data_IF_193663945376
#
_entry.id   IF_193663945376
#
_cell.length_a   1.000
_cell.length_b   1.000
_cell.length_c   1.000
_cell.angle_alpha   90.00
_cell.angle_beta   90.00
_cell.angle_gamma   90.00
#
_symmetry.space_group_name_H-M   'P 1'
#
loop_
_entity.id
_entity.type
_entity.pdbx_description
1 polymer ?
#
# COMPACT_ATOMS: atom_id res chain seq x y z
N UNK A 1 12.52 -9.07 -4.85
CA UNK A 1 13.19 -7.53 -4.94
C UNK A 1 14.56 -7.68 -3.70
N UNK A 2 15.62 -8.14 -4.76
CA UNK A 2 17.09 -8.42 -3.47
C UNK A 2 17.13 -6.56 -3.06
N UNK A 3 16.49 -6.27 -1.80
CA UNK A 3 16.83 -4.81 -1.14
C UNK A 3 17.45 -4.62 -0.67
N UNK A 4 18.33 -5.66 -0.12
CA UNK A 4 19.87 -5.68 0.51
C UNK A 4 21.10 -4.89 -0.45
N UNK A 5 20.82 -4.92 -2.12
CA UNK A 5 21.63 -4.32 -2.28
C UNK A 5 20.44 -3.73 -3.75
N UNK A 6 20.66 -2.45 -3.51
CA UNK A 6 19.63 -1.45 -3.86
C UNK A 6 19.79 -0.99 -5.40
N UNK A 7 21.21 -0.80 -5.57
CA UNK A 7 21.59 -0.97 -6.74
C UNK A 7 21.80 -2.36 -7.67
N UNK A 8 21.87 -3.23 -7.05
CA UNK A 8 21.16 -4.23 -7.61
C UNK A 8 19.97 -4.45 -8.16
N UNK A 9 18.84 -4.08 -7.36
CA UNK A 9 17.77 -4.46 -7.30
C UNK A 9 17.29 -3.37 -8.70
N UNK A 10 17.84 -2.10 -8.43
CA UNK A 10 17.68 -1.04 -9.96
C UNK A 10 18.12 -1.56 -11.37
N UNK A 11 19.39 -2.54 -10.97
CA UNK A 11 19.62 -2.70 -12.39
C UNK A 11 18.44 -3.62 -13.19
N UNK A 12 18.35 -4.45 -12.04
CA UNK A 12 16.84 -5.42 -12.16
C UNK A 12 15.84 -5.27 -12.77
N UNK A 13 15.30 -3.95 -12.15
CA UNK A 13 14.43 -3.07 -12.50
C UNK A 13 14.67 -2.47 -14.28
N UNK A 14 15.49 -1.79 -14.50
CA UNK A 14 15.98 -1.31 -15.26
C UNK A 14 16.08 -2.60 -16.82
N UNK A 15 16.50 -3.73 -16.08
CA UNK A 15 16.06 -5.07 -17.51
C UNK A 15 15.40 -5.66 -17.93
N UNK A 16 14.04 -5.12 -17.03
CA UNK A 16 12.55 -5.94 -17.72
C UNK A 16 11.92 -4.70 -17.50
N UNK A 17 11.93 -3.59 -17.22
CA UNK A 17 11.50 -2.15 -17.75
C UNK A 17 11.27 -2.39 -19.07
N UNK A 18 9.89 -2.43 -19.29
CA UNK A 18 8.95 -2.28 -20.63
C UNK A 18 8.98 -3.71 -21.34
N UNK A 19 9.28 -4.79 -20.31
CA UNK A 19 8.63 -5.90 -20.87
C UNK A 19 7.24 -6.08 -20.67
N UNK A 20 6.11 -6.84 -21.59
CA UNK A 20 4.71 -6.24 -21.75
C UNK A 20 4.51 -7.15 -20.65
N UNK A 21 5.11 -8.14 -19.64
CA UNK A 21 3.85 -8.21 -18.29
C UNK A 21 4.90 -7.92 -17.16
N UNK A 22 5.31 -6.80 -17.02
CA UNK A 22 6.13 -6.40 -15.96
C UNK A 22 4.98 -5.06 -15.41
N UNK A 23 4.11 -5.53 -14.70
CA UNK A 23 3.14 -4.92 -14.20
C UNK A 23 3.53 -4.27 -12.77
N UNK A 24 4.18 -4.69 -12.15
CA UNK A 24 4.72 -3.98 -10.39
C UNK A 24 6.24 -4.38 -10.40
N UNK A 25 6.97 -3.53 -9.20
CA UNK A 25 7.71 -3.95 -8.89
C UNK A 25 7.38 -4.80 -7.41
N UNK A 26 7.44 -6.11 -6.80
CA UNK A 26 7.38 -6.55 -5.30
C UNK A 26 8.32 -6.63 -4.50
N UNK A 27 8.43 -6.07 -3.10
CA UNK A 27 9.12 -5.38 -2.11
C UNK A 27 8.35 -5.98 -0.56
N UNK A 28 9.50 -6.35 -0.09
CA UNK A 28 8.78 -6.69 1.83
C UNK A 28 8.43 -5.63 2.21
N UNK A 29 7.97 -5.93 3.47
CA UNK A 29 7.48 -4.44 4.10
C UNK A 29 8.59 -4.75 5.37
N UNK A 30 9.50 -5.45 5.55
CA UNK A 30 10.23 -5.39 6.83
C UNK A 30 11.72 -5.14 6.33
N UNK A 31 12.22 -4.01 5.58
CA UNK A 31 13.25 -3.50 5.13
C UNK A 31 14.17 -2.78 6.95
N UNK A 32 15.56 -2.71 6.89
CA UNK A 32 16.29 -2.29 7.82
C UNK A 32 17.49 -1.44 6.80
N UNK A 33 17.27 -0.09 7.01
CA UNK A 33 16.42 0.51 7.76
C UNK A 33 14.95 0.70 6.94
N UNK A 34 14.34 1.62 7.72
CA UNK A 34 12.77 1.84 6.85
C UNK A 34 12.95 2.50 5.23
N UNK A 35 12.04 2.19 4.30
CA UNK A 35 11.75 2.62 3.28
C UNK A 35 11.66 3.98 3.03
N UNK A 36 12.13 4.57 3.62
CA UNK A 36 12.40 6.35 3.62
C UNK A 36 13.57 6.89 3.07
N UNK A 37 14.24 5.52 3.86
CA UNK A 37 16.03 5.50 4.25
C UNK A 37 16.39 5.68 2.60
N UNK A 38 17.44 7.06 2.74
CA UNK A 38 18.02 7.52 1.20
C UNK A 38 19.07 6.06 0.66
N UNK A 39 19.41 5.31 1.64
CA UNK A 39 19.94 3.78 1.29
C UNK A 39 18.99 3.42 0.32
N UNK A 40 17.75 3.22 -0.27
CA UNK A 40 16.54 3.05 -1.31
C UNK A 40 16.27 3.50 -2.65
N UNK A 41 17.14 4.77 -2.57
CA UNK A 41 16.67 5.94 -3.76
C UNK A 41 16.90 5.34 -5.22
N UNK A 42 18.06 4.34 -5.20
CA UNK A 42 18.38 3.37 -6.04
C UNK A 42 16.76 3.20 -6.89
N UNK A 43 16.62 2.29 -5.99
CA UNK A 43 15.04 1.28 -6.31
C UNK A 43 13.57 2.46 -6.50
N UNK A 44 13.86 3.47 -5.70
CA UNK A 44 12.64 4.50 -6.05
C UNK A 44 12.97 5.26 -6.99
N UNK A 45 14.29 5.29 -7.92
CA UNK A 45 14.79 6.16 -9.55
C UNK A 45 14.89 5.37 -10.21
N UNK A 46 14.92 4.28 -9.99
CA UNK A 46 14.33 3.17 -11.27
C UNK A 46 13.02 2.88 -11.64
N UNK A 47 12.05 3.09 -10.35
CA UNK A 47 10.84 2.36 -10.40
C UNK A 47 10.14 3.30 -11.32
N UNK A 48 10.41 5.21 -10.88
CA UNK A 48 9.88 6.56 -11.30
C UNK A 48 10.65 6.71 -12.25
N UNK A 49 11.51 6.55 -12.92
CA UNK A 49 12.04 6.54 -14.26
C UNK A 49 11.38 5.79 -15.10
N UNK A 50 11.08 4.65 -14.93
CA UNK A 50 10.27 3.56 -15.58
C UNK A 50 8.58 3.74 -15.93
N UNK A 51 7.64 4.58 -14.99
CA UNK A 51 6.94 4.56 -14.46
C UNK A 51 6.12 3.55 -13.75
N UNK A 52 6.60 2.33 -13.07
CA UNK A 52 6.33 1.10 -12.91
C UNK A 52 5.63 1.22 -11.15
N UNK A 53 4.80 1.04 -10.60
CA UNK A 53 4.38 0.73 -9.76
C UNK A 53 4.95 -0.31 -8.65
N UNK A 54 5.24 0.33 -7.22
CA UNK A 54 5.52 -0.34 -6.17
C UNK A 54 5.08 -1.25 -5.26
N UNK A 55 4.68 -2.37 -5.20
CA UNK A 55 3.88 -3.34 -4.33
C UNK A 55 4.98 -3.51 -2.78
N UNK A 56 4.23 -3.45 -1.84
CA UNK A 56 4.73 -3.84 -0.48
C UNK A 56 4.28 -5.13 -0.09
N UNK A 57 4.29 -6.13 -0.27
CA UNK A 57 3.69 -7.58 0.60
C UNK A 57 4.29 -7.62 1.85
N UNK A 58 3.31 -8.27 2.74
CA UNK A 58 4.18 -9.15 3.48
C UNK A 58 4.52 -10.61 3.26
N UNK A 59 5.94 -10.32 4.18
CA UNK A 59 6.55 -11.50 3.75
C UNK A 59 6.79 -12.39 5.12
N UNK A 60 7.00 -14.06 5.11
CA UNK A 60 7.05 -14.15 6.02
C UNK A 60 8.34 -15.31 6.60
N UNK A 61 9.42 -14.59 5.66
CA UNK A 61 10.81 -15.10 5.99
C UNK A 61 11.46 -14.59 7.54
N UNK A 62 11.32 -15.81 7.94
CA UNK A 62 12.07 -15.91 9.10
C UNK A 62 11.51 -14.68 10.31
N UNK A 63 10.84 -15.79 11.02
CA UNK A 63 10.58 -14.22 12.76
C UNK A 63 11.71 -13.87 13.09
N UNK A 64 13.32 -14.08 12.72
CA UNK A 64 14.62 -13.54 13.27
C UNK A 64 14.90 -11.97 12.30
N UNK A 65 14.07 -12.01 11.25
CA UNK A 65 13.82 -10.52 9.79
C UNK A 65 13.26 -9.49 11.09
N UNK A 66 11.72 -10.02 11.42
CA UNK A 66 11.02 -8.75 11.59
C UNK A 66 11.65 -7.78 12.32
N UNK A 67 10.93 -6.09 12.14
CA UNK A 67 11.51 -5.16 12.76
C UNK A 67 10.07 -5.35 14.03
N UNK A 68 11.34 -6.54 15.21
CA UNK A 68 11.07 -6.56 16.36
C UNK A 68 10.22 -5.23 17.37
N UNK A 69 8.79 -5.09 17.28
CA UNK A 69 8.31 -4.34 18.30
C UNK A 69 9.63 -4.06 19.45
N UNK A 70 9.31 -2.74 20.28
CA UNK A 70 10.64 -2.46 21.34
C UNK A 70 10.23 -3.32 22.25
N UNK A 71 9.07 -3.85 22.60
CA UNK A 71 8.88 -4.96 23.46
C UNK A 71 8.93 -6.59 23.27
N UNK A 72 9.85 -6.94 22.03
CA UNK A 72 9.99 -8.33 22.23
C UNK A 72 9.17 -8.49 20.89
N UNK A 73 9.04 -9.98 20.66
CA UNK A 73 7.95 -10.96 19.84
C UNK A 73 6.83 -11.33 20.07
N UNK A 74 5.93 -11.44 19.35
CA UNK A 74 4.39 -11.94 19.46
C UNK A 74 4.40 -13.42 20.27
N UNK A 75 3.83 -13.45 21.01
CA UNK A 75 3.98 -15.18 21.79
C UNK A 75 2.51 -16.16 20.87
N UNK A 76 1.97 -15.37 20.29
CA UNK A 76 1.06 -16.39 18.98
C UNK A 76 0.91 -15.42 17.82
N UNK A 77 0.47 -16.75 17.47
CA UNK A 77 -0.05 -16.33 15.69
C UNK A 77 -1.04 -15.13 15.54
N UNK A 78 -1.99 -14.66 16.05
CA UNK A 78 -2.88 -13.85 16.46
C UNK A 78 -2.02 -12.42 16.90
N UNK A 79 -1.10 -12.48 17.71
CA UNK A 79 -0.48 -11.21 17.91
C UNK A 79 0.73 -10.61 16.88
N UNK A 80 0.87 -11.96 16.07
CA UNK A 80 1.75 -11.64 14.77
C UNK A 80 1.02 -10.98 13.53
N UNK A 81 -0.31 -11.77 13.14
CA UNK A 81 -1.18 -11.43 12.45
C UNK A 81 -1.87 -9.66 12.37
N UNK A 82 -2.22 -9.32 13.90
CA UNK A 82 -1.88 -7.58 13.79
C UNK A 82 -0.48 -6.92 13.61
N UNK A 83 0.32 -7.72 14.30
CA UNK A 83 1.82 -6.91 13.75
C UNK A 83 1.94 -6.07 12.42
N UNK A 84 1.43 -7.04 11.41
CA UNK A 84 1.42 -6.32 10.29
C UNK A 84 0.90 -5.28 9.81
N UNK A 85 -0.02 -4.42 10.07
CA UNK A 85 -0.13 -2.81 10.15
C UNK A 85 0.54 -2.33 11.05
N UNK A 86 0.79 -2.47 11.94
CA UNK A 86 2.16 -1.38 12.26
C UNK A 86 3.25 -1.49 11.77
N UNK A 87 3.81 -2.69 10.76
CA UNK A 87 5.31 -2.38 10.33
C UNK A 87 4.78 -1.52 9.04
N UNK A 88 3.52 -1.58 8.34
CA UNK A 88 3.22 -0.88 7.47
C UNK A 88 3.10 0.57 7.80
N UNK A 89 2.11 0.91 9.33
CA UNK A 89 2.50 2.18 9.31
C UNK A 89 3.82 2.88 10.18
N UNK A 90 4.75 2.01 10.32
CA UNK A 90 6.04 2.26 10.35
C UNK A 90 6.87 3.22 8.92
N UNK A 91 6.68 1.90 7.81
CA UNK A 91 7.26 2.28 6.51
C UNK A 91 6.53 3.63 5.93
N UNK A 92 5.15 3.86 6.73
CA UNK A 92 4.13 5.03 5.80
C UNK A 92 5.33 5.80 6.38
N UNK A 93 4.94 6.41 7.78
CA UNK A 93 5.87 7.57 8.66
C UNK A 93 7.18 7.34 8.08
N UNK A 94 7.97 6.29 7.92
CA UNK A 94 9.51 6.82 7.22
C UNK A 94 9.05 7.39 5.89
N UNK A 95 8.66 6.79 4.82
CA UNK A 95 8.30 7.21 3.51
C UNK A 95 7.73 8.66 3.67
N UNK A 96 7.03 9.25 4.25
CA UNK A 96 6.57 10.36 4.16
C UNK A 96 7.64 11.47 5.00
N UNK A 97 7.99 11.26 6.51
CA UNK A 97 8.73 12.11 7.06
C UNK A 97 10.11 12.38 6.36
N UNK A 98 10.63 11.16 6.10
CA UNK A 98 11.95 11.14 5.76
C UNK A 98 12.34 11.73 3.84
N UNK A 99 10.92 12.45 3.79
CA UNK A 99 10.63 13.44 2.48
C UNK A 99 10.89 12.02 1.30
N UNK A 100 10.59 11.07 1.27
CA UNK A 100 10.65 10.23 0.34
C UNK A 100 9.70 10.86 -1.31
N UNK A 101 8.98 11.09 -0.61
CA UNK A 101 7.72 11.80 -2.32
C UNK A 101 7.95 13.32 -2.55
N UNK A 102 8.91 13.59 -1.64
CA UNK A 102 9.28 14.94 -2.26
C UNK A 102 10.57 14.79 -3.14
N UNK A 103 11.72 14.02 -2.84
CA UNK A 103 12.49 13.15 -3.84
C UNK A 103 12.28 12.51 -5.17
N UNK A 104 10.78 11.60 -4.96
CA UNK A 104 10.36 10.99 -6.18
C UNK A 104 9.27 11.33 -6.25
N UNK A 105 8.27 12.93 -6.67
CA UNK A 105 6.77 12.89 -6.82
C UNK A 105 5.73 12.10 -7.55
N UNK A 106 6.55 11.13 -8.42
CA UNK A 106 5.65 10.37 -9.52
C UNK A 106 5.74 9.15 -8.88
N UNK A 107 6.52 8.69 -7.73
CA UNK A 107 6.06 7.26 -7.33
C UNK A 107 5.18 6.59 -6.77
N UNK A 108 4.79 5.99 -6.99
CA UNK A 108 3.41 5.53 -6.56
C UNK A 108 3.88 3.79 -5.30
N UNK A 109 3.29 3.89 -4.10
CA UNK A 109 3.14 2.52 -3.12
C UNK A 109 1.99 2.08 -3.50
N UNK A 110 1.87 0.71 -3.53
CA UNK A 110 0.38 -0.30 -2.98
C UNK A 110 0.84 -1.33 -1.42
N UNK A 111 -0.05 -1.12 -0.63
CA UNK A 111 0.67 -1.82 0.63
C UNK A 111 -1.16 -2.71 0.21
N UNK A 112 -0.13 -4.35 0.28
CA UNK A 112 -0.93 -5.43 0.00
C UNK A 112 -1.07 -6.19 0.87
N UNK A 113 -2.30 -6.19 1.57
CA UNK A 113 -3.12 -7.25 2.59
C UNK A 113 -2.07 -6.61 3.88
N UNK A 114 -2.06 -5.77 4.55
CA UNK A 114 -1.54 -4.78 5.13
C UNK A 114 -2.62 -4.09 6.36
N UNK A 115 -3.99 -4.70 5.55
CA UNK A 115 -5.47 -3.91 6.04
C UNK A 115 -4.99 -2.28 5.96
N UNK A 116 -6.67 -1.68 6.08
CA UNK A 116 -5.96 -0.14 5.36
C UNK A 116 -6.55 0.57 6.86
N UNK A 117 -8.13 0.70 7.51
CA UNK A 117 -8.54 0.89 8.83
C UNK A 117 -7.70 1.71 9.32
N UNK A 118 -6.07 1.24 9.98
CA UNK A 118 -5.57 1.95 10.69
C UNK A 118 -4.53 3.52 10.08
N UNK A 119 -5.03 3.87 8.77
CA UNK A 119 -4.43 4.56 8.22
C UNK A 119 -5.08 5.91 8.78
N UNK A 120 -6.68 6.33 8.94
CA UNK A 120 -7.16 7.09 9.23
C UNK A 120 -6.83 7.48 10.73
N UNK A 121 -6.74 7.27 11.52
CA UNK A 121 -6.23 7.72 12.81
C UNK A 121 -4.74 8.29 12.62
N UNK A 122 -3.61 7.06 11.75
CA UNK A 122 -2.87 7.65 11.95
C UNK A 122 -2.34 8.99 10.56
N UNK A 123 -3.00 9.11 9.53
CA UNK A 123 -3.57 10.61 8.55
C UNK A 123 -3.71 11.36 9.65
N UNK A 124 -4.58 11.47 10.74
CA UNK A 124 -4.90 12.87 11.65
C UNK A 124 -3.89 12.89 12.58
N UNK A 125 -3.25 11.72 13.13
CA UNK A 125 -1.46 12.05 14.30
C UNK A 125 -0.81 12.82 13.72
N UNK A 126 -0.18 12.37 12.50
CA UNK A 126 0.72 12.57 11.68
C UNK A 126 0.94 14.16 11.06
N UNK A 127 -0.76 14.25 10.71
CA UNK A 127 -1.01 15.74 10.21
C UNK A 127 -1.15 16.74 11.66
N UNK A 128 -1.58 16.52 12.99
CA UNK A 128 -1.76 17.21 14.16
C UNK A 128 -0.10 17.52 14.65
N UNK A 129 0.60 16.21 14.90
CA UNK A 129 2.35 16.42 15.03
C UNK A 129 2.71 17.55 13.72
N UNK A 130 2.70 17.46 12.80
CA UNK A 130 3.33 18.03 11.54
C UNK A 130 2.92 19.43 11.78
N UNK A 131 1.64 19.93 11.71
CA UNK A 131 1.27 21.43 12.17
C UNK A 131 2.12 21.69 13.74
N UNK A 132 1.82 20.89 13.91
CA UNK A 132 2.41 21.41 16.00
C UNK A 132 4.00 21.20 16.10
N UNK A 133 4.94 21.02 15.09
CA UNK A 133 6.17 20.95 14.73
C UNK A 133 6.88 21.25 13.84
N UNK A 134 5.96 21.50 12.91
CA UNK A 134 6.93 22.12 11.03
C UNK A 134 8.16 22.16 11.20
N UNK A 135 8.53 22.92 11.53
CA UNK A 135 10.27 23.37 11.60
C UNK A 135 10.85 22.41 12.23
N UNK A 136 10.79 20.94 12.28
CA UNK A 136 11.19 20.18 13.34
C UNK A 136 11.54 18.89 11.87
N UNK A 137 10.74 19.43 10.66
CA UNK A 137 10.72 18.27 9.47
C UNK A 137 10.92 18.57 8.15
N UNK A 138 11.37 18.68 7.15
CA UNK A 138 11.94 19.25 5.70
C UNK A 138 10.63 18.46 4.84
N UNK A 139 9.57 18.26 4.82
CA UNK A 139 8.19 17.79 4.04
C UNK A 139 7.23 19.08 3.69
N UNK A 140 7.00 19.24 2.23
CA UNK A 140 6.37 20.58 1.77
C UNK A 140 4.82 20.38 1.86
N UNK A 141 3.99 19.24 2.52
CA UNK A 141 2.81 18.81 2.55
C UNK A 141 2.56 18.56 3.84
N UNK A 142 1.18 18.45 3.69
CA UNK A 142 0.72 17.65 5.04
C UNK A 142 0.76 16.01 5.24
N UNK A 143 1.14 15.72 5.50
CA UNK A 143 1.06 13.70 5.46
C UNK A 143 0.09 13.21 5.05
N UNK A 144 -1.09 13.60 5.15
CA UNK A 144 -2.17 13.26 4.84
C UNK A 144 -2.53 13.36 3.27
N UNK A 145 -1.92 14.42 2.68
CA UNK A 145 -2.19 14.83 1.53
C UNK A 145 -0.98 13.38 0.63
N UNK A 146 -0.03 13.13 1.39
CA UNK A 146 1.12 12.39 0.72
C UNK A 146 0.64 10.92 0.58
N UNK A 147 0.07 10.57 1.70
CA UNK A 147 -0.75 9.16 1.66
C UNK A 147 -1.60 9.19 0.69
N UNK A 148 -3.11 9.88 0.07
CA UNK A 148 -3.61 10.20 -0.74
C UNK A 148 -3.08 10.14 -2.33
N UNK A 149 -2.13 10.92 -2.68
CA UNK A 149 -1.32 11.14 -3.67
C UNK A 149 -0.65 9.75 -4.28
N UNK A 150 0.49 9.39 -3.01
CA UNK A 150 0.93 8.49 -3.38
C UNK A 150 0.90 6.81 -2.91
N UNK A 151 0.27 6.71 -2.18
CA UNK A 151 0.32 5.38 -1.35
C UNK A 151 -1.33 4.77 -1.53
N UNK A 152 -1.28 3.49 -2.10
CA UNK A 152 -2.65 2.94 -2.30
C UNK A 152 -2.40 1.47 -1.31
N UNK A 153 -3.84 0.67 -0.86
CA UNK A 153 -4.24 0.24 -0.15
C UNK A 153 -4.92 -0.81 -1.08
N UNK A 154 -5.01 -2.34 -0.40
CA UNK A 154 -5.80 -3.35 -1.14
C UNK A 154 -6.68 -3.30 0.36
N UNK A 155 -7.93 -3.86 -0.33
CA UNK A 155 -9.04 -3.87 0.78
C UNK A 155 -9.31 -5.26 1.93
N UNK A 156 -8.33 -5.96 0.76
CA UNK A 156 -8.00 -7.17 1.56
C UNK A 156 -6.82 -7.69 2.75
N UNK A 157 -6.94 -7.89 4.12
CA UNK A 157 -8.15 -8.14 4.51
C UNK A 157 -8.66 -7.14 5.16
N UNK A 158 -10.06 -7.09 5.35
CA UNK A 158 -11.17 -5.95 5.49
C UNK A 158 -11.39 -6.02 6.89
N UNK A 159 -11.05 -4.83 7.90
CA UNK A 159 -11.28 -5.07 9.40
C UNK A 159 -12.47 -3.91 8.92
N UNK A 160 -13.30 -4.13 10.11
CA UNK A 160 -14.47 -3.66 10.55
C UNK A 160 -14.91 -3.48 11.91
N UNK A 161 -15.78 -2.52 12.21
CA UNK A 161 -16.07 -2.41 13.49
C UNK A 161 -17.10 -3.48 13.62
N UNK A 162 -18.05 -3.55 14.92
CA UNK A 162 -18.99 -4.40 15.28
C UNK A 162 -20.52 -3.84 14.36
N UNK A 163 -20.51 -2.33 14.59
CA UNK A 163 -21.76 -2.10 13.98
C UNK A 163 -20.77 -1.36 12.12
N UNK A 164 -21.10 -2.42 11.29
CA UNK A 164 -21.22 -2.18 9.81
C UNK A 164 -21.52 -0.93 9.01
N UNK A 165 -22.30 -0.04 9.97
CA UNK A 165 -22.48 1.35 9.27
C UNK A 165 -21.78 2.60 9.82
N UNK A 166 -20.90 1.66 10.33
CA UNK A 166 -19.91 2.99 10.65
C UNK A 166 -18.25 3.19 9.68
N UNK A 167 -18.73 1.66 9.19
CA UNK A 167 -17.34 0.71 8.25
C UNK A 167 -17.63 2.82 6.93
N UNK A 168 -19.02 3.12 6.57
CA UNK A 168 -19.11 3.48 5.64
C UNK A 168 -19.00 5.00 5.94
N UNK A 169 -18.78 5.70 6.88
CA UNK A 169 -18.23 6.77 7.79
C UNK A 169 -16.50 6.93 7.27
N UNK A 170 -16.19 5.84 7.81
CA UNK A 170 -14.65 5.50 7.89
C UNK A 170 -14.33 5.48 6.64
N UNK A 171 -14.86 5.18 5.16
CA UNK A 171 -14.31 5.21 4.32
C UNK A 171 -14.45 6.75 3.47
N UNK A 172 -15.28 7.17 3.88
CA UNK A 172 -15.95 9.21 3.84
C UNK A 172 -15.00 9.49 4.00
N UNK A 173 -14.56 9.19 5.79
CA UNK A 173 -13.14 10.30 6.13
C UNK A 173 -11.77 10.25 6.22
N UNK A 174 -11.91 8.83 5.02
CA UNK A 174 -10.51 8.46 4.74
C UNK A 174 -10.25 8.92 3.45
N UNK A 175 -11.82 9.19 2.58
CA UNK A 175 -11.62 9.30 0.86
C UNK A 175 -11.19 8.19 -0.05
N UNK A 176 -11.53 7.34 0.65
CA UNK A 176 -11.37 5.38 0.11
C UNK A 176 -11.28 5.61 -1.22
N UNK A 177 -12.08 6.41 -2.06
CA UNK A 177 -12.35 6.46 -3.77
C UNK A 177 -10.29 6.74 -4.13
N UNK A 178 -9.74 7.61 -3.26
CA UNK A 178 -8.67 7.78 -3.58
C UNK A 178 -7.13 7.09 -3.57
N UNK A 179 -7.52 6.36 -2.49
CA UNK A 179 -6.80 5.40 -1.63
C UNK A 179 -6.76 3.67 -1.53
N UNK A 180 -8.05 3.26 -2.15
CA UNK A 180 -8.39 1.92 -1.89
C UNK A 180 -8.29 1.65 -3.33
N UNK A 181 -7.90 0.26 -3.45
CA UNK A 181 -7.39 -1.17 -4.47
C UNK A 181 -8.52 -2.11 -3.73
N UNK A 182 -9.42 -2.30 -4.81
CA UNK A 182 -10.36 -4.02 -4.27
C UNK A 182 -9.36 -4.71 -4.56
N UNK A 183 -9.56 -6.00 -3.79
CA UNK A 183 -9.04 -7.11 -3.57
C UNK A 183 -9.45 -8.25 -2.80
N UNK A 184 -9.34 -9.59 -3.33
CA UNK A 184 -10.17 -10.47 -2.45
C UNK A 184 -9.49 -11.42 -1.68
N UNK A 185 -8.33 -11.94 -2.27
CA UNK A 185 -7.53 -12.74 -1.84
C UNK A 185 -7.90 -14.11 -2.07
N UNK A 186 -8.89 -14.67 -3.19
CA UNK A 186 -9.14 -15.69 -3.58
C UNK A 186 -8.47 -16.49 -3.89
N UNK A 187 -8.39 -17.92 -3.47
CA UNK A 187 -9.23 -18.51 -2.73
C UNK A 187 -8.17 -18.92 -1.14
N UNK A 188 -7.72 -18.05 -0.97
CA UNK A 188 -7.33 -18.03 0.25
C UNK A 188 -8.22 -17.94 1.45
N UNK A 189 -7.90 -18.21 3.10
CA UNK A 189 -8.90 -18.84 3.79
C UNK A 189 -9.58 -17.22 4.64
N UNK A 190 -9.09 -15.84 4.56
CA UNK A 190 -8.81 -14.94 4.65
C UNK A 190 -9.79 -14.23 3.37
N UNK A 191 -10.08 -15.00 2.47
CA UNK A 191 -10.98 -14.48 1.24
C UNK A 191 -12.38 -13.52 1.67
N UNK A 192 -12.01 -12.19 1.24
CA UNK A 192 -13.23 -11.38 1.32
C UNK A 192 -14.28 -11.25 0.22
N UNK A 193 -15.84 -11.33 0.45
CA UNK A 193 -16.72 -11.41 -0.83
C UNK A 193 -16.92 -10.31 -1.21
N UNK A 194 -16.61 -9.95 -2.65
CA UNK A 194 -16.49 -8.25 -3.27
C UNK A 194 -17.93 -7.60 -3.02
N UNK A 195 -19.13 -8.54 -2.52
CA UNK A 195 -20.29 -7.96 -2.60
C UNK A 195 -20.91 -7.15 -1.37
N UNK A 196 -19.92 -7.78 -0.60
CA UNK A 196 -19.86 -7.45 1.37
C UNK A 196 -19.39 -6.10 0.71
N UNK A 197 -18.35 -5.95 0.23
CA UNK A 197 -17.63 -4.71 0.00
C UNK A 197 -18.25 -3.45 -0.38
N UNK A 198 -19.07 -4.02 -1.72
CA UNK A 198 -19.19 -2.78 -2.79
C UNK A 198 -20.63 -2.71 -2.05
N UNK A 199 -21.45 -3.45 -1.06
CA UNK A 199 -22.31 -2.76 -0.06
C UNK A 199 -22.44 -1.92 0.51
N UNK A 200 -21.04 -1.47 1.16
CA UNK A 200 -20.51 -0.63 2.35
C UNK A 200 -19.55 0.06 1.84
N UNK A 201 -19.59 0.72 0.41
CA UNK A 201 -18.29 1.18 -0.09
C UNK A 201 -20.04 2.67 -0.56
N UNK A 202 -19.22 4.23 -0.04
CA UNK A 202 -19.94 5.33 -0.33
C UNK A 202 -20.34 4.92 -1.80
N UNK A 203 -21.68 5.26 -2.71
CA UNK A 203 -22.05 5.10 -4.00
C UNK A 203 -21.06 5.71 -4.94
N UNK A 204 -20.57 6.98 -4.42
CA UNK A 204 -19.79 8.11 -5.46
C UNK A 204 -18.16 7.11 -5.56
N UNK A 205 -17.58 6.27 -4.56
CA UNK A 205 -16.36 5.18 -4.40
C UNK A 205 -16.28 4.43 -5.30
N UNK A 206 -17.75 3.74 -5.55
CA UNK A 206 -17.35 2.06 -6.01
C UNK A 206 -16.71 1.57 -6.85
N UNK A 207 -17.11 2.13 -7.79
CA UNK A 207 -16.41 2.43 -9.30
C UNK A 207 -15.05 2.54 -9.43
N UNK A 208 -14.73 3.61 -8.36
CA UNK A 208 -13.20 3.80 -7.79
C UNK A 208 -12.19 2.62 -7.41
N UNK A 209 -12.87 1.98 -6.19
CA UNK A 209 -12.48 0.94 -5.68
C UNK A 209 -12.21 -0.15 -6.18
N UNK A 210 -13.22 -0.72 -6.80
CA UNK A 210 -13.48 -1.77 -7.49
C UNK A 210 -12.53 -1.91 -8.39
N UNK A 211 -12.23 -0.87 -9.65
CA UNK A 211 -11.48 -1.07 -11.05
C UNK A 211 -10.83 0.16 -11.33
N UNK A 212 -11.30 0.89 -11.04
CA UNK A 212 -10.86 2.40 -11.93
C UNK A 212 -9.21 2.86 -11.26
N UNK A 213 -8.86 3.03 -9.65
CA UNK A 213 -7.72 2.80 -8.96
C UNK A 213 -6.73 1.63 -9.20
N UNK A 214 -7.15 0.12 -9.76
CA UNK A 214 -6.34 -0.36 -10.63
C UNK A 214 -5.69 -0.57 -11.56
N UNK A 215 -7.08 0.08 -12.75
CA UNK A 215 -6.56 0.60 -13.67
C UNK A 215 -5.42 2.02 -14.07
N UNK A 216 -5.81 2.77 -13.04
CA UNK A 216 -5.06 3.80 -12.93
C UNK A 216 -3.35 3.67 -12.20
N UNK A 217 -3.49 2.68 -11.55
CA UNK A 217 -2.34 2.08 -10.67
C UNK A 217 -1.46 1.70 -11.27
N UNK A 218 -1.99 0.46 -11.99
CA UNK A 218 -1.09 -0.41 -12.90
C UNK A 218 -1.10 -0.44 -14.37
N UNK A 219 -1.56 0.96 -14.67
CA UNK A 219 -1.79 1.16 -16.34
C UNK A 219 -2.04 0.01 -16.78
N UNK A 220 -3.45 -0.45 -16.13
CA UNK A 220 -3.88 -1.56 -17.01
C UNK A 220 -4.63 -1.26 -18.79
N UNK A 221 -5.32 -1.60 -19.25
CA UNK A 221 -5.91 -1.14 -20.58
C UNK A 221 -7.41 -1.26 -20.07
N UNK A 222 -7.84 0.13 -20.47
CA UNK A 222 -9.51 -0.24 -20.03
C UNK A 222 -10.62 -1.01 -20.06
N UNK A 223 -9.98 -1.83 -21.53
CA UNK A 223 -11.24 -3.00 -22.13
C UNK A 223 -9.85 -4.36 -21.59
N UNK A 224 -10.72 -4.91 -21.21
CA UNK A 224 -9.84 -6.14 -21.74
C UNK A 224 -10.56 -6.62 -23.13
N UNK A 225 -9.32 -7.39 -24.36
CA UNK A 225 -10.35 -7.92 -24.66
C UNK A 225 -11.23 -8.98 -24.88
N UNK A 226 -12.03 -9.10 -25.57
CA UNK A 226 -13.24 -10.00 -24.60
C UNK A 226 -12.26 -11.43 -25.36
N UNK A 227 -12.08 -12.18 -24.27
CA UNK A 227 -11.56 -13.79 -24.66
C UNK A 227 -12.63 -14.60 -25.58
N UNK A 228 -12.82 -14.16 -26.97
CA UNK A 228 -13.58 -14.72 -27.96
C UNK A 228 -13.84 -16.26 -27.30
N UNK A 229 -14.99 -16.86 -26.77
CA UNK A 229 -15.11 -18.34 -26.70
C UNK A 229 -15.29 -18.63 -25.03
N UNK A 230 -14.54 -18.15 -23.88
CA UNK A 230 -13.90 -18.73 -22.96
C UNK A 230 -14.81 -17.63 -21.77
N UNK A 231 -15.28 -17.34 -21.73
CA UNK A 231 -16.09 -16.81 -20.64
C UNK A 231 -17.58 -17.71 -20.00
N UNK A 232 -17.36 -18.96 -19.31
CA UNK A 232 -18.38 -19.27 -18.72
C UNK A 232 -18.29 -18.56 -17.41
N UNK A 233 -19.71 -18.11 -17.50
CA UNK A 233 -19.95 -17.24 -16.37
C UNK A 233 -20.09 -18.70 -15.15
N UNK A 234 -19.90 -18.63 -14.25
CA UNK A 234 -20.12 -19.58 -13.06
C UNK A 234 -21.53 -19.19 -12.22
#
# INVERSE_FOLDING_TARGET
MAIETPDDAAREIDRWAGHPYMGQILIKAEPRPAWGDPKYNPIWEAATKHDITVSCHLSRSHHEELPIPPVGFPSYNHDFMVTYSLLAANQVMSMIFDGLFDRFPTLRIVLVEHAFTWILPLMWRMDAIYEARKSWVDIKRKPSEYVKDHIKFTTQPLDYPEDKTELTRAFEWMECEKILLFSSDYPHWTFDDPRWLVKHLPEHAREAVMFRNGIATYHLPETVPALEGQVRVF
#
